data_IF_851638349373
#
_entry.id   IF_851638349373
#
_cell.length_a   1.000
_cell.length_b   1.000
_cell.length_c   1.000
_cell.angle_alpha   90.00
_cell.angle_beta   90.00
_cell.angle_gamma   90.00
#
_symmetry.space_group_name_H-M   'P 1'
#
loop_
_entity.id
_entity.type
_entity.pdbx_description
1 polymer ?
#
# COMPACT_ATOMS: atom_id res chain seq x y z
N UNK A 1 0.39 -33.61 60.62
CA UNK A 1 -0.28 -34.46 59.35
C UNK A 1 -1.37 -34.30 58.50
N UNK A 2 -1.12 -33.28 57.59
CA UNK A 2 -1.83 -32.44 56.59
C UNK A 2 -2.86 -33.20 55.67
N UNK A 3 -4.38 -33.08 55.30
CA UNK A 3 -5.24 -33.42 54.32
C UNK A 3 -4.59 -33.01 52.94
N UNK A 4 -4.68 -34.36 52.24
CA UNK A 4 -4.77 -33.76 51.22
C UNK A 4 -5.87 -33.27 50.12
N UNK A 5 -6.11 -32.54 49.25
CA UNK A 5 -7.00 -32.17 48.52
C UNK A 5 -6.78 -31.80 47.16
N UNK A 6 -7.49 -32.88 46.59
CA UNK A 6 -7.67 -32.77 45.03
C UNK A 6 -8.12 -32.01 44.22
N UNK A 7 -7.56 -31.06 43.43
CA UNK A 7 -8.62 -29.67 42.80
C UNK A 7 -9.38 -30.29 41.69
N UNK A 8 -10.49 -30.06 41.79
CA UNK A 8 -11.07 -30.07 40.75
C UNK A 8 -11.09 -29.28 39.95
N UNK A 9 -10.79 -29.29 38.66
CA UNK A 9 -10.10 -28.47 37.31
C UNK A 9 -11.33 -28.54 36.01
N UNK A 10 -12.27 -27.95 35.91
CA UNK A 10 -13.15 -27.82 34.80
C UNK A 10 -12.99 -27.06 33.54
N UNK A 11 -12.41 -27.79 32.38
CA UNK A 11 -11.54 -27.56 31.05
C UNK A 11 -13.52 -27.58 29.94
N UNK A 12 -13.66 -26.37 30.33
CA UNK A 12 -14.96 -25.97 28.79
C UNK A 12 -14.58 -25.86 27.38
N UNK A 13 -14.44 -26.31 27.32
CA UNK A 13 -14.16 -26.76 25.34
C UNK A 13 -15.52 -25.75 24.78
N UNK A 14 -14.39 -24.51 24.09
CA UNK A 14 -15.87 -23.41 23.55
C UNK A 14 -15.44 -23.70 21.91
N UNK A 15 -15.18 -24.49 21.42
CA UNK A 15 -14.73 -24.71 20.02
C UNK A 15 -16.08 -25.18 19.40
N UNK A 16 -16.62 -24.37 18.42
CA UNK A 16 -17.25 -24.61 17.25
C UNK A 16 -18.05 -25.66 16.57
N UNK A 17 -16.53 -26.51 16.09
CA UNK A 17 -16.42 -27.32 15.40
C UNK A 17 -16.18 -29.12 16.52
N UNK A 18 -16.61 -30.62 16.47
CA UNK A 18 -15.92 -31.28 16.54
C UNK A 18 -14.32 -31.32 16.19
N UNK A 19 -13.61 -32.11 16.78
CA UNK A 19 -12.40 -32.88 16.09
C UNK A 19 -12.50 -33.18 14.74
N UNK A 20 -13.57 -33.85 14.52
CA UNK A 20 -13.98 -34.52 13.37
C UNK A 20 -14.69 -33.25 12.52
N UNK A 21 -14.39 -32.25 12.55
CA UNK A 21 -15.13 -31.18 11.70
C UNK A 21 -16.17 -31.15 11.74
N UNK A 22 -17.65 -31.82 12.31
CA UNK A 22 -19.10 -32.06 12.47
C UNK A 22 -19.02 -30.40 13.16
N UNK A 23 -20.32 -29.25 12.77
CA UNK A 23 -20.73 -28.22 14.11
C UNK A 23 -21.47 -29.30 15.01
N UNK A 24 -20.98 -28.74 16.11
CA UNK A 24 -21.68 -29.09 17.45
C UNK A 24 -23.02 -28.05 17.54
N UNK A 25 -24.37 -28.84 18.16
CA UNK A 25 -25.77 -28.85 17.85
C UNK A 25 -25.78 -27.07 19.15
N UNK A 26 -24.89 -26.92 19.52
CA UNK A 26 -25.07 -25.82 20.54
C UNK A 26 -24.48 -24.53 19.63
N UNK A 27 -24.64 -24.53 18.32
CA UNK A 27 -24.80 -23.45 17.63
C UNK A 27 -25.63 -23.60 17.03
N UNK A 28 -26.47 -22.16 17.35
CA UNK A 28 -27.74 -22.37 16.99
C UNK A 28 -27.88 -21.54 15.15
N UNK A 29 -28.50 -22.81 13.95
CA UNK A 29 -28.34 -22.45 12.96
C UNK A 29 -30.42 -22.41 12.86
N UNK A 30 -30.48 -21.25 11.78
CA UNK A 30 -31.61 -21.17 11.15
C UNK A 30 -33.28 -20.90 11.58
N UNK A 31 -33.92 -20.09 11.02
CA UNK A 31 -34.13 -19.86 9.89
C UNK A 31 -34.75 -18.65 8.99
N UNK A 32 -34.71 -18.15 8.25
CA UNK A 32 -35.51 -16.80 7.62
C UNK A 32 -36.57 -17.66 6.81
N UNK A 33 -37.62 -17.05 6.46
CA UNK A 33 -38.28 -16.03 5.76
C UNK A 33 -39.42 -15.69 6.25
N UNK A 34 -40.31 -14.87 5.33
CA UNK A 34 -40.58 -14.60 3.81
C UNK A 34 -40.66 -13.03 3.25
N UNK A 35 -40.81 -12.26 2.17
CA UNK A 35 -41.09 -11.19 1.46
C UNK A 35 -42.71 -10.83 1.92
N UNK A 36 -43.20 -9.63 1.80
CA UNK A 36 -44.53 -9.01 1.58
C UNK A 36 -44.37 -7.77 0.97
N UNK A 37 -44.78 -7.89 -0.45
CA UNK A 37 -45.10 -6.62 -0.83
C UNK A 37 -46.16 -5.19 -0.48
N UNK A 38 -46.12 -4.33 -1.06
CA UNK A 38 -47.38 -3.25 -0.70
C UNK A 38 -47.11 -1.80 -0.19
N UNK A 39 -47.23 -0.61 -0.22
CA UNK A 39 -47.33 -0.11 -1.14
C UNK A 39 -47.85 1.78 -0.81
N UNK A 40 -47.18 2.67 -1.76
CA UNK A 40 -47.69 4.13 -1.85
C UNK A 40 -47.44 4.76 -0.93
N UNK A 41 -46.77 6.24 -1.34
CA UNK A 41 -46.64 7.33 -1.99
C UNK A 41 -45.58 8.23 -2.11
N UNK A 42 -45.85 8.25 -3.41
CA UNK A 42 -45.31 9.94 -3.66
C UNK A 42 -46.66 10.70 -4.56
N UNK A 43 -47.11 11.43 -4.54
CA UNK A 43 -45.86 12.58 -4.59
C UNK A 43 -46.18 14.49 -4.07
N UNK A 44 -44.96 14.85 -4.26
CA UNK A 44 -45.20 16.54 -5.00
C UNK A 44 -43.78 17.63 -4.57
N UNK A 45 -43.18 17.77 -5.76
CA UNK A 45 -42.50 18.76 -5.59
C UNK A 45 -43.73 19.97 -6.29
N UNK A 46 -43.48 21.23 -6.21
CA UNK A 46 -42.10 22.29 -6.85
C UNK A 46 -42.27 23.64 -5.18
N UNK A 47 -40.98 23.66 -5.15
CA UNK A 47 -41.14 25.43 -4.99
C UNK A 47 -39.12 25.84 -5.46
N UNK A 48 -39.10 26.63 -6.10
CA UNK A 48 -37.70 27.21 -6.84
C UNK A 48 -37.85 28.30 -5.90
N UNK A 49 -36.72 28.71 -5.06
CA UNK A 49 -36.15 29.94 -5.33
C UNK A 49 -35.19 30.01 -4.11
N UNK A 50 -33.74 30.52 -4.41
CA UNK A 50 -32.45 31.03 -3.84
C UNK A 50 -32.76 32.69 -3.67
N UNK A 51 -32.36 32.86 -2.78
CA UNK A 51 -30.97 33.52 -2.19
C UNK A 51 -29.91 33.50 -0.56
N UNK A 52 -28.86 32.83 -1.13
CA UNK A 52 -27.83 32.72 0.09
C UNK A 52 -27.95 33.62 1.07
N UNK A 53 -27.53 33.30 2.26
CA UNK A 53 -25.90 33.91 2.28
C UNK A 53 -25.00 33.25 3.11
N UNK A 54 -23.87 32.53 3.08
CA UNK A 54 -22.78 32.22 3.97
C UNK A 54 -22.03 33.57 4.50
N UNK A 55 -21.24 33.14 5.38
CA UNK A 55 -20.74 32.33 5.89
C UNK A 55 -20.48 31.72 6.79
N UNK A 56 -20.73 30.79 7.44
CA UNK A 56 -20.09 29.69 8.98
C UNK A 56 -19.27 28.44 8.91
N UNK A 57 -18.28 28.69 9.18
CA UNK A 57 -17.34 27.12 8.62
C UNK A 57 -18.00 25.79 9.16
N UNK A 58 -18.84 24.91 8.63
CA UNK A 58 -19.02 23.74 8.90
C UNK A 58 -18.20 23.24 8.52
N UNK A 59 -17.23 22.45 9.71
CA UNK A 59 -16.27 21.51 9.48
C UNK A 59 -16.68 20.51 8.73
N UNK A 60 -15.96 19.77 7.34
CA UNK A 60 -16.16 18.75 6.74
C UNK A 60 -15.61 17.66 7.97
N UNK A 61 -16.46 16.74 8.17
CA UNK A 61 -16.33 15.47 9.00
C UNK A 61 -15.14 14.67 7.75
N UNK A 62 -13.81 15.16 8.09
CA UNK A 62 -12.93 14.57 7.65
C UNK A 62 -12.65 12.93 7.92
N UNK A 63 -13.14 12.35 6.20
CA UNK A 63 -13.29 10.54 6.01
C UNK A 63 -13.07 9.75 7.41
N UNK A 64 -14.05 9.24 7.41
CA UNK A 64 -14.23 8.38 8.62
C UNK A 64 -13.16 7.51 7.99
N UNK A 65 -11.84 7.33 8.56
CA UNK A 65 -10.56 6.34 8.24
C UNK A 65 -10.91 5.30 8.73
N UNK A 66 -11.94 4.35 8.11
CA UNK A 66 -11.99 2.86 8.70
C UNK A 66 -11.01 2.23 9.06
N UNK A 67 -10.76 2.03 10.31
CA UNK A 67 -9.58 1.85 10.75
C UNK A 67 -9.52 0.17 11.11
N UNK A 68 -9.32 -0.42 9.64
CA UNK A 68 -9.13 -1.89 9.56
C UNK A 68 -8.35 -2.39 10.75
N UNK A 69 -8.58 -3.32 11.88
CA UNK A 69 -7.67 -3.53 12.59
C UNK A 69 -6.42 -4.09 12.11
N UNK A 70 -5.54 -3.47 13.15
CA UNK A 70 -4.44 -4.46 12.14
C UNK A 70 -4.24 -5.91 12.30
N UNK A 71 -3.68 -6.86 11.53
CA UNK A 71 -3.60 -8.36 11.67
C UNK A 71 -3.12 -8.92 12.94
N UNK A 72 -3.33 -9.79 13.75
CA UNK A 72 -2.62 -10.03 14.84
C UNK A 72 -1.37 -11.74 13.96
N UNK A 73 -0.77 -10.32 13.24
CA UNK A 73 0.54 -10.21 13.14
C UNK A 73 1.38 -9.13 14.71
N UNK A 74 2.36 -9.96 15.20
CA UNK A 74 2.78 -9.28 16.65
C UNK A 74 3.22 -8.27 16.69
N UNK A 75 3.65 -7.96 15.33
CA UNK A 75 4.06 -6.49 15.20
C UNK A 75 2.85 -5.38 14.89
N UNK A 76 3.11 -4.51 15.77
CA UNK A 76 1.94 -3.61 16.37
C UNK A 76 2.56 -2.13 15.74
N UNK A 77 2.83 -1.77 14.33
CA UNK A 77 3.39 -0.61 14.07
C UNK A 77 3.26 0.70 14.86
N UNK A 78 1.49 1.05 15.21
CA UNK A 78 1.68 2.69 16.16
C UNK A 78 2.15 2.26 17.63
N UNK A 79 2.05 1.56 18.35
CA UNK A 79 3.12 0.99 19.24
C UNK A 79 4.46 0.54 19.09
N UNK A 80 5.22 0.43 18.00
CA UNK A 80 6.35 0.11 17.80
C UNK A 80 6.88 1.58 17.58
N UNK A 81 6.26 2.38 16.82
CA UNK A 81 6.60 4.07 16.87
C UNK A 81 6.64 4.91 17.60
N UNK A 82 6.28 4.58 18.42
CA UNK A 82 5.90 5.16 20.03
C UNK A 82 6.71 4.56 20.97
N UNK A 83 7.48 3.63 20.50
CA UNK A 83 8.79 3.06 20.78
C UNK A 83 10.01 3.51 20.61
N UNK A 84 10.47 3.77 19.23
CA UNK A 84 11.55 4.50 18.38
C UNK A 84 11.64 5.62 18.06
N UNK A 85 10.50 6.59 18.42
CA UNK A 85 10.15 7.74 17.84
C UNK A 85 10.41 7.67 16.40
N UNK A 86 9.73 7.13 15.23
CA UNK A 86 9.57 7.15 13.88
C UNK A 86 7.90 7.49 13.57
N UNK A 87 7.99 9.02 12.75
CA UNK A 87 7.33 9.37 11.89
C UNK A 87 6.53 8.67 11.17
N UNK A 88 4.90 8.84 10.99
CA UNK A 88 4.07 7.94 9.91
C UNK A 88 4.94 7.66 8.80
N UNK A 89 5.41 6.84 8.30
CA UNK A 89 5.91 6.57 6.52
C UNK A 89 4.48 6.63 5.94
N UNK A 90 4.44 7.92 5.07
CA UNK A 90 3.35 7.77 4.16
C UNK A 90 4.03 7.42 2.76
N UNK A 91 2.86 7.10 2.00
CA UNK A 91 3.43 5.98 0.55
C UNK A 91 4.47 7.08 -0.52
N UNK A 92 4.44 8.46 -0.29
CA UNK A 92 5.23 9.61 -0.96
C UNK A 92 6.66 9.43 -0.32
N UNK A 93 6.97 8.75 0.78
CA UNK A 93 8.15 8.54 1.64
C UNK A 93 8.45 7.18 1.04
N UNK A 94 7.98 6.05 0.43
CA UNK A 94 8.17 5.29 0.28
C UNK A 94 8.66 5.37 -1.35
N UNK A 95 8.12 5.95 -2.06
CA UNK A 95 8.50 6.48 -3.49
C UNK A 95 9.97 7.11 -3.71
N UNK A 96 9.75 8.17 -2.39
CA UNK A 96 11.41 8.77 -2.65
C UNK A 96 12.52 7.97 -2.20
N UNK A 97 12.00 6.91 -1.19
CA UNK A 97 13.51 6.04 -0.86
C UNK A 97 13.51 5.06 -2.05
N UNK A 98 12.46 4.62 -2.86
CA UNK A 98 12.84 3.69 -4.35
C UNK A 98 13.53 4.53 -5.62
N UNK A 99 13.23 5.99 -5.58
CA UNK A 99 14.09 7.07 -6.31
C UNK A 99 15.48 7.01 -5.99
N UNK A 100 15.95 7.04 -4.77
CA UNK A 100 17.00 7.06 -4.41
C UNK A 100 17.87 6.16 -4.67
N UNK A 101 17.04 4.64 -4.33
CA UNK A 101 17.44 3.94 -4.71
C UNK A 101 18.12 3.43 -6.29
N UNK A 102 17.24 4.04 -6.79
CA UNK A 102 17.03 4.18 -8.37
C UNK A 102 18.19 4.99 -9.09
N UNK A 103 18.30 5.68 -8.38
CA UNK A 103 19.59 7.20 -8.55
C UNK A 103 20.92 6.36 -8.01
N UNK A 104 20.86 5.70 -6.85
CA UNK A 104 22.45 4.90 -6.72
C UNK A 104 22.51 3.92 -8.50
N UNK A 105 21.54 3.51 -8.50
CA UNK A 105 22.24 2.76 -9.86
C UNK A 105 22.59 3.30 -11.43
N UNK A 106 21.53 4.20 -10.87
CA UNK A 106 21.96 5.47 -12.40
C UNK A 106 23.63 6.17 -12.02
N UNK A 107 24.20 5.45 -10.79
CA UNK A 107 25.65 6.03 -10.85
C UNK A 107 25.31 7.73 -10.29
N UNK A 108 24.39 8.41 -9.89
CA UNK A 108 24.07 9.78 -9.75
C UNK A 108 25.27 10.03 -8.04
N UNK A 109 25.32 9.14 -7.21
CA UNK A 109 26.07 9.45 -6.16
C UNK A 109 27.32 8.89 -5.62
N UNK A 110 28.20 8.41 -6.86
CA UNK A 110 29.59 8.40 -6.61
C UNK A 110 30.56 9.40 -7.35
N UNK A 111 30.87 10.19 -5.90
CA UNK A 111 31.85 11.41 -5.77
C UNK A 111 33.34 11.35 -5.97
N UNK A 112 33.50 9.58 -6.85
CA UNK A 112 34.96 8.92 -6.75
C UNK A 112 35.15 8.69 -8.45
N UNK A 113 35.90 8.79 -8.52
CA UNK A 113 37.25 8.45 -9.77
C UNK A 113 36.05 7.67 -11.18
N UNK A 114 35.13 6.44 -10.43
CA UNK A 114 34.67 5.84 -11.44
C UNK A 114 33.14 5.58 -11.29
N UNK A 115 32.00 6.35 -12.41
CA UNK A 115 30.94 6.39 -12.02
C UNK A 115 30.19 5.18 -12.43
N UNK A 116 30.28 3.87 -12.30
CA UNK A 116 29.46 2.84 -12.51
C UNK A 116 28.23 2.72 -12.27
N UNK A 117 27.94 2.75 -13.32
CA UNK A 117 25.80 3.00 -14.13
C UNK A 117 25.99 1.56 -14.01
N UNK A 118 24.99 0.91 -12.86
CA UNK A 118 24.20 -0.59 -12.64
C UNK A 118 22.84 -0.70 -13.38
N UNK A 119 23.09 -0.47 -14.81
CA UNK A 119 21.63 -0.83 -15.49
C UNK A 119 20.85 -1.76 -15.54
N UNK A 120 21.36 -3.07 -14.91
CA UNK A 120 20.41 -3.83 -14.68
C UNK A 120 19.45 -3.83 -13.25
N UNK A 121 20.25 -3.20 -12.41
CA UNK A 121 19.85 -2.86 -10.78
C UNK A 121 18.72 -1.37 -11.41
N UNK A 122 19.20 -0.89 -12.45
CA UNK A 122 17.87 0.70 -12.42
C UNK A 122 16.95 -0.12 -13.35
N UNK A 123 16.84 -0.66 -14.31
CA UNK A 123 15.52 -1.95 -15.09
C UNK A 123 14.90 -2.33 -14.06
N UNK A 124 15.29 -2.72 -12.95
CA UNK A 124 14.78 -4.09 -12.12
C UNK A 124 13.57 -2.89 -10.90
N UNK A 125 14.20 -1.55 -10.83
CA UNK A 125 13.58 -0.20 -10.23
C UNK A 125 12.46 0.32 -11.07
N UNK A 126 12.51 -0.03 -12.11
CA UNK A 126 11.49 0.27 -13.29
C UNK A 126 10.45 -1.10 -13.33
N UNK A 127 10.74 -2.14 -13.08
CA UNK A 127 9.68 -2.74 -12.75
C UNK A 127 8.91 -2.82 -11.94
N UNK A 128 10.05 -3.42 -10.49
CA UNK A 128 9.03 -2.74 -9.10
C UNK A 128 7.83 -1.55 -9.51
N UNK A 129 8.34 -0.54 -9.76
CA UNK A 129 7.96 0.46 -9.52
C UNK A 129 6.86 0.05 -10.28
N UNK A 130 6.73 0.13 -11.67
CA UNK A 130 5.81 -0.46 -12.71
C UNK A 130 4.72 -1.19 -11.92
N UNK A 131 5.22 -2.51 -10.92
CA UNK A 131 4.44 -3.28 -10.25
C UNK A 131 3.34 -2.42 -9.20
N UNK A 132 3.97 -1.68 -8.40
CA UNK A 132 3.88 -0.89 -7.48
C UNK A 132 3.07 -0.14 -8.15
N UNK A 133 2.71 0.52 -9.34
CA UNK A 133 1.59 1.59 -10.00
C UNK A 133 0.33 0.13 -10.17
N UNK A 134 0.62 -1.05 -10.76
CA UNK A 134 -0.54 -1.96 -10.94
C UNK A 134 -1.39 -2.30 -9.73
N UNK A 135 -0.59 -2.52 -8.96
CA UNK A 135 -0.89 -2.88 -7.32
C UNK A 135 -1.80 -2.51 -6.33
N UNK A 136 -1.29 -0.66 -6.78
CA UNK A 136 -2.33 -0.07 -6.01
C UNK A 136 -3.43 0.81 -6.55
N UNK A 137 -3.25 0.60 -7.84
CA UNK A 137 -4.54 0.86 -8.47
C UNK A 137 -5.84 0.97 -7.61
N UNK A 138 -6.36 2.37 -7.62
CA UNK A 138 -8.16 2.25 -7.05
C UNK A 138 -7.91 2.60 -5.36
N UNK A 139 -6.18 3.04 -4.99
CA UNK A 139 -6.28 2.99 -3.97
C UNK A 139 -5.13 4.40 -3.45
N UNK A 140 -5.00 4.96 -4.65
CA UNK A 140 -4.15 6.13 -4.62
C UNK A 140 -4.74 7.50 -4.71
N UNK A 141 -4.33 8.44 -3.52
CA UNK A 141 -4.90 9.42 -3.89
C UNK A 141 -4.38 10.45 -5.00
N UNK A 142 -5.16 11.48 -5.74
CA UNK A 142 -4.73 11.79 -6.73
C UNK A 142 -2.87 12.63 -6.58
N UNK A 143 -2.78 12.84 -5.74
CA UNK A 143 -1.62 13.39 -5.79
C UNK A 143 -0.45 12.24 -5.62
N UNK A 144 -0.78 11.66 -4.67
CA UNK A 144 0.04 10.00 -4.89
C UNK A 144 0.13 9.12 -6.24
N UNK A 145 -1.23 9.37 -7.17
CA UNK A 145 -1.00 8.51 -8.29
C UNK A 145 -0.14 9.78 -9.40
N UNK A 146 -0.22 10.93 -9.00
CA UNK A 146 0.48 12.53 -10.30
C UNK A 146 2.21 11.97 -9.83
N UNK A 147 2.78 11.56 -8.08
CA UNK A 147 3.96 10.91 -8.23
C UNK A 147 4.69 10.15 -8.70
N UNK A 148 3.71 8.58 -8.28
CA UNK A 148 3.74 7.93 -8.83
C UNK A 148 4.72 7.96 -10.59
N UNK A 149 3.77 7.92 -11.27
CA UNK A 149 3.29 8.42 -12.93
C UNK A 149 4.66 9.38 -13.18
N UNK A 150 4.80 10.22 -12.56
CA UNK A 150 5.93 11.30 -13.06
C UNK A 150 7.29 10.24 -12.56
N UNK A 151 7.56 9.81 -11.46
CA UNK A 151 8.55 9.29 -11.10
C UNK A 151 8.66 8.05 -12.04
N UNK A 152 7.60 7.18 -12.37
CA UNK A 152 8.00 5.90 -13.03
C UNK A 152 8.59 6.30 -14.56
N UNK A 153 8.01 7.39 -15.01
CA UNK A 153 8.03 8.50 -16.12
C UNK A 153 9.92 9.23 -16.18
N UNK A 154 10.38 9.46 -15.15
CA UNK A 154 11.19 9.91 -15.22
C UNK A 154 12.62 8.27 -14.96
N UNK A 155 12.34 7.45 -14.61
CA UNK A 155 13.17 6.16 -14.25
C UNK A 155 13.40 5.84 -15.89
N UNK A 156 12.25 5.58 -16.73
CA UNK A 156 12.18 5.17 -17.63
C UNK A 156 13.54 6.20 -18.89
N UNK A 157 13.11 7.45 -18.88
CA UNK A 157 13.68 8.47 -19.26
C UNK A 157 15.37 8.28 -19.03
N UNK A 158 15.97 7.90 -17.94
CA UNK A 158 16.73 8.26 -17.25
C UNK A 158 17.85 6.80 -17.96
N UNK A 159 17.04 5.72 -17.73
CA UNK A 159 17.44 4.27 -18.64
C UNK A 159 17.74 4.30 -20.13
N UNK A 160 16.51 5.51 -20.53
CA UNK A 160 17.04 5.13 -22.22
C UNK A 160 18.47 6.08 -22.26
N UNK A 161 18.40 7.11 -21.59
CA UNK A 161 19.39 8.24 -21.58
C UNK A 161 21.14 7.25 -21.58
N UNK A 162 20.71 6.86 -19.91
CA UNK A 162 22.42 5.82 -20.03
C UNK A 162 22.39 4.90 -20.91
N UNK A 163 21.45 4.20 -21.18
CA UNK A 163 21.44 3.42 -22.50
C UNK A 163 22.23 3.64 -23.88
N UNK A 164 22.04 4.53 -24.34
CA UNK A 164 22.54 5.60 -25.72
C UNK A 164 24.03 6.22 -25.05
N UNK A 165 23.86 6.36 -24.08
CA UNK A 165 25.42 6.75 -23.50
C UNK A 165 26.48 5.58 -23.52
N UNK A 166 25.80 4.42 -22.87
CA UNK A 166 27.41 3.22 -23.32
C UNK A 166 27.12 2.58 -25.26
N UNK A 167 26.15 2.99 -25.22
CA UNK A 167 25.87 2.88 -26.72
C UNK A 167 26.99 3.71 -27.69
N UNK A 168 26.56 4.81 -27.56
CA UNK A 168 27.11 5.90 -27.80
C UNK A 168 29.12 5.65 -27.57
N UNK A 169 29.59 5.24 -26.25
CA UNK A 169 30.90 4.76 -25.91
C UNK A 169 31.52 3.66 -26.42
N UNK A 170 30.93 3.01 -26.44
CA UNK A 170 31.04 1.68 -27.19
C UNK A 170 31.38 1.47 -28.64
N UNK A 171 30.78 2.80 -29.46
CA UNK A 171 31.14 2.89 -30.88
C UNK A 171 32.48 4.35 -31.16
N UNK A 172 32.71 4.73 -29.86
CA UNK A 172 34.02 5.47 -30.17
C UNK A 172 34.67 4.65 -29.62
N UNK A 173 35.45 3.45 -29.32
CA UNK A 173 36.21 2.94 -28.43
C UNK A 173 37.11 1.97 -29.54
N UNK A 174 36.97 1.15 -30.59
CA UNK A 174 37.78 0.36 -31.34
C UNK A 174 36.79 -0.06 -32.53
N UNK A 175 37.98 -0.37 -33.78
CA UNK A 175 39.48 0.04 -33.77
C UNK A 175 40.11 0.84 -34.61
N UNK A 176 41.20 1.61 -34.49
CA UNK A 176 41.97 2.22 -35.53
C UNK A 176 43.26 1.54 -35.38
N UNK A 177 43.47 0.58 -35.61
CA UNK A 177 45.10 -0.09 -35.40
C UNK A 177 45.52 -0.30 -37.06
N UNK A 178 46.52 0.57 -37.55
CA UNK A 178 47.38 0.60 -38.80
C UNK A 178 48.52 -0.37 -39.08
N UNK A 179 48.30 -1.60 -39.45
CA UNK A 179 49.48 -2.42 -39.51
C UNK A 179 50.99 -1.18 -39.90
N UNK A 180 52.06 -1.12 -38.83
CA UNK A 180 53.43 -1.75 -39.41
C UNK A 180 54.61 -1.99 -38.47
#
# INVERSE_FOLDING_TARGET
MEKEKKSDFVVTDRRKFSVDGEPRPDSVAEPAPPAAEQSKTAPSEPVAAKPEPEPTPEKEPSGASTQTPPPETGYNAEKERGVFGGEKMEFVHLLDLLAQTAMLYAGAMEGGKERRVDIVGLRQMIDLVSILEEKTKGNLTDHEKSVLSNMLFQLRMSYMEIVNLIAKQKTTGTPGAPQK
#
